data_IF_410312469227
#
_entry.id   IF_410312469227
#
_cell.length_a   1.000
_cell.length_b   1.000
_cell.length_c   1.000
_cell.angle_alpha   90.00
_cell.angle_beta   90.00
_cell.angle_gamma   90.00
#
_symmetry.space_group_name_H-M   'P 1'
#
loop_
_entity.id
_entity.type
_entity.pdbx_description
1 polymer ?
#
# COMPACT_ATOMS: atom_id res chain seq x y z
N UNK A 1 12.53 6.57 -16.61
CA UNK A 1 11.62 5.66 -16.48
C UNK A 1 10.63 6.61 -15.16
N UNK A 2 11.37 6.89 -14.29
CA UNK A 2 10.96 7.54 -12.62
C UNK A 2 10.28 9.02 -13.39
N UNK A 3 10.65 9.31 -14.30
CA UNK A 3 10.81 10.44 -14.72
C UNK A 3 9.47 12.06 -14.24
N UNK A 4 8.63 10.76 -15.38
CA UNK A 4 6.88 11.01 -14.65
C UNK A 4 6.23 10.81 -13.17
N UNK A 5 7.19 10.31 -12.50
CA UNK A 5 6.86 10.32 -10.55
C UNK A 5 7.48 11.58 -10.13
N UNK A 6 8.17 12.56 -10.75
CA UNK A 6 8.94 13.10 -10.25
C UNK A 6 7.68 14.68 -9.72
N UNK A 7 7.07 14.53 -10.04
CA UNK A 7 6.11 15.91 -9.83
C UNK A 7 4.93 15.09 -8.35
N UNK A 8 5.44 14.05 -8.27
CA UNK A 8 4.63 13.32 -7.00
C UNK A 8 5.68 13.13 -5.83
N UNK A 9 6.70 13.40 -6.00
CA UNK A 9 8.17 13.11 -5.25
C UNK A 9 7.37 14.10 -3.77
N UNK A 10 7.27 13.07 -2.24
CA UNK A 10 7.10 12.99 -0.80
C UNK A 10 8.03 12.85 0.04
N UNK A 11 8.48 13.58 0.73
CA UNK A 11 9.20 12.93 2.30
C UNK A 11 8.20 11.72 2.64
N UNK A 12 8.91 10.19 3.11
CA UNK A 12 8.63 9.25 3.58
C UNK A 12 8.89 9.17 5.00
N UNK A 13 8.44 8.30 6.08
CA UNK A 13 8.62 8.36 7.71
C UNK A 13 10.13 8.76 8.05
N UNK A 14 10.56 8.99 9.01
CA UNK A 14 11.76 9.24 9.12
C UNK A 14 13.07 7.86 9.51
N UNK A 15 14.22 8.05 8.78
CA UNK A 15 14.70 6.50 8.77
C UNK A 15 14.94 6.19 9.65
N UNK A 16 15.79 5.16 10.12
CA UNK A 16 15.87 4.66 11.15
C UNK A 16 17.55 4.31 11.09
N UNK A 17 18.03 4.41 11.62
CA UNK A 17 19.81 5.25 12.13
C UNK A 17 20.69 4.76 10.79
N UNK A 18 20.70 3.42 10.23
CA UNK A 18 21.95 2.82 9.60
C UNK A 18 21.74 3.06 7.97
N UNK A 19 20.40 3.77 7.53
CA UNK A 19 19.85 3.20 5.95
C UNK A 19 19.00 4.88 5.87
N UNK A 20 20.31 6.10 5.78
CA UNK A 20 19.52 7.24 4.97
C UNK A 20 19.79 7.64 3.78
N UNK A 21 18.32 7.68 3.59
CA UNK A 21 17.68 7.76 2.31
C UNK A 21 17.67 9.92 1.97
N UNK A 22 18.67 10.83 1.89
CA UNK A 22 18.80 12.25 1.93
C UNK A 22 18.34 12.49 0.29
N UNK A 23 16.84 12.88 0.71
CA UNK A 23 16.06 13.50 -0.56
C UNK A 23 14.70 13.04 -1.12
N UNK A 24 13.68 12.45 0.16
CA UNK A 24 12.20 12.76 0.01
C UNK A 24 12.06 11.50 -1.23
N UNK A 25 12.54 10.05 -1.11
CA UNK A 25 12.12 9.21 -2.45
C UNK A 25 10.92 8.45 -2.10
N UNK A 26 9.61 8.74 -1.65
CA UNK A 26 8.21 8.42 -1.47
C UNK A 26 7.94 9.49 -2.56
N UNK A 27 6.81 8.67 -2.56
CA UNK A 27 5.69 9.45 -4.29
C UNK A 27 4.61 9.47 -3.00
N UNK A 28 3.92 10.43 -3.54
CA UNK A 28 2.53 11.02 -2.98
C UNK A 28 1.32 10.59 -3.88
N UNK A 29 1.49 9.12 -3.59
CA UNK A 29 0.67 8.15 -5.01
C UNK A 29 -0.75 7.21 -3.46
N UNK A 30 -1.61 7.56 -3.66
CA UNK A 30 -2.81 7.39 -3.27
C UNK A 30 -3.27 5.85 -4.56
N UNK A 31 -3.11 4.43 -3.13
CA UNK A 31 -3.95 3.25 -3.79
C UNK A 31 -5.13 3.30 -3.24
N UNK A 32 -6.30 2.89 -4.76
CA UNK A 32 -7.56 2.47 -4.00
C UNK A 32 -7.33 1.03 -4.35
N UNK A 33 -7.81 0.52 -3.49
CA UNK A 33 -8.79 -0.92 -3.49
C UNK A 33 -10.08 -1.14 -3.01
N UNK A 34 -10.60 -1.60 -4.24
CA UNK A 34 -12.08 -1.97 -4.78
C UNK A 34 -12.31 -3.44 -4.91
N UNK A 35 -13.70 -4.10 -3.85
CA UNK A 35 -14.08 -5.30 -4.27
C UNK A 35 -15.88 -4.90 -4.78
N UNK A 36 -15.54 -5.79 -6.29
CA UNK A 36 -16.55 -5.93 -6.71
C UNK A 36 -17.68 -7.21 -6.33
N UNK A 37 -19.12 -7.40 -5.69
CA UNK A 37 -19.38 -8.47 -5.56
C UNK A 37 -21.14 -8.44 -5.48
N UNK A 38 -21.80 -8.91 -6.10
CA UNK A 38 -23.05 -8.83 -6.31
C UNK A 38 -23.41 -7.42 -7.27
N UNK A 39 -22.80 -7.52 -8.43
CA UNK A 39 -23.14 -6.07 -9.21
C UNK A 39 -22.44 -4.45 -8.39
N UNK A 40 -22.13 -4.63 -7.04
CA UNK A 40 -21.92 -3.65 -6.05
C UNK A 40 -20.48 -3.67 -6.05
N UNK A 41 -19.81 -2.20 -6.16
CA UNK A 41 -18.79 -2.08 -5.56
C UNK A 41 -18.52 -1.24 -4.66
N UNK A 42 -17.59 -1.58 -3.72
CA UNK A 42 -17.30 -1.37 -2.36
C UNK A 42 -15.85 -0.79 -1.84
N UNK A 43 -15.53 0.35 -1.67
CA UNK A 43 -14.42 1.02 -1.46
C UNK A 43 -14.08 0.33 -0.21
N UNK A 44 -12.40 -0.73 -0.61
CA UNK A 44 -12.04 -1.26 0.89
C UNK A 44 -11.04 -0.78 1.53
N UNK A 45 -10.47 0.17 0.91
CA UNK A 45 -9.29 0.96 1.23
C UNK A 45 -8.51 1.94 0.37
N UNK A 46 -8.41 3.02 1.23
CA UNK A 46 -7.12 4.10 0.28
C UNK A 46 -6.51 4.31 0.79
N UNK A 47 -4.93 3.33 0.54
CA UNK A 47 -3.37 3.54 1.11
C UNK A 47 -2.43 4.23 0.37
N UNK A 48 -1.71 5.35 1.14
CA UNK A 48 -0.78 6.53 0.69
C UNK A 48 0.42 5.62 0.49
N UNK A 49 0.93 5.57 -0.25
CA UNK A 49 1.99 4.67 -1.05
C UNK A 49 3.09 5.60 -0.24
N UNK A 50 3.26 6.61 0.06
CA UNK A 50 4.65 7.54 0.67
C UNK A 50 4.18 7.60 2.17
N UNK A 51 3.63 6.57 2.67
CA UNK A 51 3.80 5.89 4.35
C UNK A 51 4.36 4.90 4.52
N UNK A 52 4.89 4.19 2.89
CA UNK A 52 6.33 3.14 2.95
C UNK A 52 7.22 3.31 3.72
N UNK A 53 7.82 2.93 5.07
CA UNK A 53 8.74 2.93 5.80
C UNK A 53 10.13 2.74 4.91
N UNK A 54 10.30 2.03 3.92
CA UNK A 54 11.76 2.13 3.25
C UNK A 54 11.08 2.23 1.51
N UNK A 55 11.90 3.45 1.14
CA UNK A 55 12.21 3.78 -0.28
C UNK A 55 12.10 2.46 -1.01
N UNK A 56 11.88 2.26 -2.41
CA UNK A 56 12.35 1.54 -3.09
C UNK A 56 13.63 1.64 -3.50
N UNK A 57 14.84 2.79 -2.84
CA UNK A 57 15.96 2.90 -3.19
C UNK A 57 16.54 1.72 -1.66
N UNK A 58 16.00 1.79 -0.34
CA UNK A 58 16.40 1.27 0.22
C UNK A 58 16.11 -0.35 0.14
N UNK A 59 15.29 -0.57 -0.29
CA UNK A 59 14.76 -2.20 -0.70
C UNK A 59 15.60 -3.02 -1.90
N UNK A 60 16.69 -1.82 -2.75
CA UNK A 60 17.21 -2.36 -3.76
C UNK A 60 18.53 -2.98 -3.29
N UNK A 61 18.77 -4.18 -3.14
CA UNK A 61 19.80 -5.11 -2.13
C UNK A 61 20.55 -5.70 -3.75
N UNK A 62 21.40 -6.23 -3.80
CA UNK A 62 22.72 -6.31 -4.64
C UNK A 62 22.14 -7.31 -5.66
N UNK A 63 23.04 -7.06 -6.98
CA UNK A 63 22.88 -7.98 -8.49
C UNK A 63 21.78 -7.77 -9.35
N UNK A 64 20.84 -7.00 -8.92
CA UNK A 64 19.74 -6.46 -9.85
C UNK A 64 19.90 -6.60 -11.12
N UNK A 65 19.28 -7.21 -12.14
CA UNK A 65 19.16 -7.22 -13.73
C UNK A 65 18.21 -6.52 -14.10
N UNK A 66 18.52 -5.97 -15.03
CA UNK A 66 17.07 -5.37 -16.35
C UNK A 66 16.22 -6.35 -16.32
N UNK A 67 14.83 -5.72 -15.95
CA UNK A 67 13.56 -6.64 -15.95
C UNK A 67 13.17 -6.74 -14.80
N UNK A 68 14.10 -6.63 -13.63
CA UNK A 68 13.96 -7.13 -12.12
C UNK A 68 12.64 -6.63 -11.65
N UNK A 69 11.46 -7.26 -11.16
CA UNK A 69 10.51 -6.75 -10.11
C UNK A 69 10.42 -6.93 -8.58
N UNK A 70 10.54 -5.34 -7.63
CA UNK A 70 10.76 -5.60 -6.61
C UNK A 70 8.94 -5.12 -6.08
N UNK A 71 8.76 -5.85 -5.06
CA UNK A 71 7.40 -5.40 -4.37
C UNK A 71 7.82 -4.55 -2.94
N UNK A 72 6.86 -3.45 -3.01
CA UNK A 72 7.00 -2.74 -1.65
C UNK A 72 6.72 -3.71 -0.94
N UNK A 73 5.97 -4.68 -0.40
CA UNK A 73 5.61 -5.18 0.52
C UNK A 73 3.83 -4.90 0.51
N UNK A 74 2.80 -5.14 1.38
CA UNK A 74 1.78 -4.44 1.52
C UNK A 74 1.78 -3.09 2.05
N UNK A 75 1.18 -2.16 1.00
CA UNK A 75 0.73 -0.84 1.58
C UNK A 75 -0.22 -0.45 2.89
N UNK A 76 0.26 -0.23 3.82
CA UNK A 76 -0.77 0.60 5.10
C UNK A 76 -0.79 1.01 5.90
N UNK A 77 -1.31 1.97 5.38
CA UNK A 77 -1.14 3.50 6.54
C UNK A 77 -2.18 3.04 7.72
N UNK A 78 -2.06 4.38 8.75
CA UNK A 78 -1.91 4.26 10.01
C UNK A 78 -3.50 3.99 10.89
N UNK A 79 -4.00 4.16 9.53
CA UNK A 79 -6.07 4.45 9.63
C UNK A 79 -6.66 2.53 9.44
N UNK A 80 -7.73 2.60 9.86
CA UNK A 80 -8.33 1.36 9.55
C UNK A 80 -8.87 1.76 8.08
N UNK A 81 -9.48 2.36 7.35
CA UNK A 81 -9.41 3.03 5.99
C UNK A 81 -8.50 2.66 5.22
N UNK A 82 -7.19 2.39 5.99
CA UNK A 82 -5.64 2.42 4.62
C UNK A 82 -5.06 1.42 5.10
N UNK A 83 -5.55 0.19 5.55
CA UNK A 83 -5.19 -1.09 5.46
C UNK A 83 -4.86 -1.74 3.78
N UNK A 84 -3.77 -2.36 3.77
CA UNK A 84 -3.57 -2.67 2.38
C UNK A 84 -3.89 -4.12 2.20
N UNK A 85 -4.48 -4.86 2.96
CA UNK A 85 -4.65 -6.43 3.13
C UNK A 85 -6.30 -6.63 4.15
N UNK A 86 -6.56 -7.77 3.46
CA UNK A 86 -7.86 -8.14 3.59
C UNK A 86 -8.08 -8.73 5.27
N UNK A 87 -7.12 -9.45 5.68
CA UNK A 87 -6.60 -9.56 6.78
C UNK A 87 -6.63 -8.75 7.92
N UNK A 88 -5.88 -7.39 7.36
CA UNK A 88 -5.50 -6.58 8.01
C UNK A 88 -7.15 -5.65 8.48
N UNK A 89 -8.27 -5.82 7.42
CA UNK A 89 -9.18 -5.06 7.37
C UNK A 89 -10.05 -5.41 8.50
N UNK A 90 -10.10 -7.28 8.41
CA UNK A 90 -10.82 -7.92 9.26
C UNK A 90 -10.58 -8.09 10.45
N UNK A 91 -9.42 -7.46 10.67
CA UNK A 91 -8.55 -8.29 12.38
C UNK A 91 -8.44 -9.49 12.14
N UNK A 92 -7.85 -10.43 11.63
CA UNK A 92 -7.71 -11.67 11.31
C UNK A 92 -8.70 -12.73 11.26
N UNK A 93 -10.37 -12.03 10.54
CA UNK A 93 -11.24 -12.64 10.40
C UNK A 93 -12.43 -12.91 11.51
N UNK A 94 -11.81 -11.51 12.52
CA UNK A 94 -12.48 -11.48 13.69
C UNK A 94 -13.75 -10.81 13.76
N UNK A 95 -13.64 -9.55 12.65
CA UNK A 95 -14.37 -8.44 11.97
C UNK A 95 -15.02 -8.45 10.84
N UNK A 96 -16.17 -8.49 10.49
CA UNK A 96 -16.94 -9.04 9.20
C UNK A 96 -16.94 -7.30 8.37
N UNK A 97 -16.73 -7.75 7.28
CA UNK A 97 -16.50 -6.29 6.02
C UNK A 97 -17.72 -6.38 5.55
N UNK A 98 -18.90 -4.93 5.61
CA UNK A 98 -19.83 -5.42 4.77
C UNK A 98 -19.44 -5.02 2.94
N UNK A 99 -19.80 -5.68 2.36
CA UNK A 99 -19.60 -5.37 1.09
C UNK A 99 -21.12 -5.27 0.33
N UNK A 100 -21.44 -4.11 0.07
CA UNK A 100 -22.76 -3.88 -0.98
C UNK A 100 -23.83 -4.28 0.52
N UNK A 101 -25.41 -3.96 0.07
CA UNK A 101 -26.25 -4.79 1.10
C UNK A 101 -26.54 -6.13 1.66
N UNK A 102 -25.26 -6.72 1.26
CA UNK A 102 -24.92 -8.14 1.77
C UNK A 102 -24.22 -8.31 3.05
N UNK A 103 -24.39 -9.87 3.81
CA UNK A 103 -23.66 -10.45 4.66
C UNK A 103 -22.24 -10.22 4.56
N UNK A 104 -21.76 -9.53 5.76
CA UNK A 104 -20.52 -9.55 5.97
C UNK A 104 -19.59 -10.48 5.39
N UNK A 105 -18.59 -9.83 4.75
CA UNK A 105 -17.30 -11.11 4.31
C UNK A 105 -16.09 -11.44 5.28
N UNK A 106 -15.34 -12.35 5.03
CA UNK A 106 -14.30 -12.41 5.41
C UNK A 106 -12.73 -12.47 4.93
N UNK A 107 -13.02 -13.26 3.32
CA UNK A 107 -12.22 -13.99 2.64
C UNK A 107 -12.67 -13.36 1.07
N UNK A 108 -12.18 -12.88 -0.01
CA UNK A 108 -12.57 -13.15 -1.39
C UNK A 108 -12.84 -14.10 -1.36
N UNK A 109 -14.38 -14.52 -1.54
CA UNK A 109 -14.84 -15.41 -2.59
C UNK A 109 -15.43 -15.76 -4.16
#
# INVERSE_FOLDING_TARGET
>A
MTDALEPFRAAGPPPCVDLQDPGAFNYAIIMKVELEHGGCTTVLSESPVQDLFWSARQITECNLRTGDILGTGTVSGSTEKSYGFLLEITQGGKAGVCVGELKPARAIQ
#
